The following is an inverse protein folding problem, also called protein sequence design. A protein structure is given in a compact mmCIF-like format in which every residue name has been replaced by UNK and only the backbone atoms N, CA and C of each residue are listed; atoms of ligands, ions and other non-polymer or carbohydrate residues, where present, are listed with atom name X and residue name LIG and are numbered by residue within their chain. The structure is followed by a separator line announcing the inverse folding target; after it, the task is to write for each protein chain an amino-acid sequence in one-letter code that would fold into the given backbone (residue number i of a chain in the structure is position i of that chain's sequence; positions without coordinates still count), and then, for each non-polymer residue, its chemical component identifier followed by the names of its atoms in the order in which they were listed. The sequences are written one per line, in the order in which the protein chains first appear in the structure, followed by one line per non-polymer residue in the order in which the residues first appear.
data_IF_648135041571
#
_entry.id   IF_648135041571
#
_cell.length_a   1.000
_cell.length_b   1.000
_cell.length_c   1.000
_cell.angle_alpha   90.00
_cell.angle_beta   90.00
_cell.angle_gamma   90.00
#
_symmetry.space_group_name_H-M   'P 1'
#
loop_
_entity.id
_entity.type
_entity.pdbx_description
1 polymer ?
#
# COMPACT_ATOMS: atom_id res chain seq x y z
N UNK A 1 4.38 -7.98 0.31
CA UNK A 1 3.74 -7.15 1.71
C UNK A 1 2.35 -7.90 2.02
N UNK A 2 1.92 -8.53 2.83
CA UNK A 2 0.37 -8.79 2.80
C UNK A 2 -0.16 -8.52 4.03
N UNK A 3 -1.59 -7.89 3.89
CA UNK A 3 -2.42 -7.22 4.56
C UNK A 3 -3.53 -8.07 5.30
N UNK A 4 -3.85 -8.68 6.54
CA UNK A 4 -4.61 -8.93 6.75
C UNK A 4 -5.56 -8.92 7.91
N UNK A 5 -7.01 -8.78 7.48
CA UNK A 5 -7.84 -8.34 8.42
C UNK A 5 -8.38 -9.57 9.27
N UNK A 6 -7.77 -9.48 10.42
CA UNK A 6 -8.35 -10.79 11.43
C UNK A 6 -9.16 -10.39 12.32
N UNK A 7 -10.28 -9.48 12.03
CA UNK A 7 -11.23 -8.89 12.89
C UNK A 7 -12.20 -9.25 12.37
N UNK A 8 -13.41 -8.82 12.68
CA UNK A 8 -14.84 -9.29 12.54
C UNK A 8 -15.35 -8.24 11.72
N UNK A 9 -14.82 -6.66 11.47
CA UNK A 9 -15.15 -5.65 10.80
C UNK A 9 -14.77 -5.47 9.84
N UNK A 10 -15.30 -4.85 8.61
CA UNK A 10 -14.79 -4.11 8.01
C UNK A 10 -13.65 -3.26 7.74
N UNK A 11 -12.18 -2.92 7.51
CA UNK A 11 -11.13 -1.87 8.11
C UNK A 11 -11.09 -1.18 6.65
N UNK A 12 -10.83 0.11 6.65
CA UNK A 12 -10.82 0.83 6.02
C UNK A 12 -9.47 1.31 6.04
N UNK A 13 -8.79 1.09 4.88
CA UNK A 13 -7.00 1.94 5.36
C UNK A 13 -7.33 3.46 4.63
N UNK A 14 -7.52 4.67 5.17
CA UNK A 14 -7.74 5.89 4.39
C UNK A 14 -6.39 6.48 3.68
N UNK A 15 -5.56 6.17 3.85
CA UNK A 15 -4.47 6.79 3.51
C UNK A 15 -2.84 6.01 3.75
N UNK A 16 -1.67 5.81 3.23
CA UNK A 16 -0.48 5.57 3.67
C UNK A 16 0.75 6.81 4.08
N UNK A 17 1.56 6.57 4.68
CA UNK A 17 2.46 8.09 5.16
C UNK A 17 3.66 7.03 5.15
N UNK A 18 4.61 7.62 5.00
CA UNK A 18 6.08 7.48 5.27
C UNK A 18 6.91 8.63 5.70
N UNK A 19 7.60 8.38 6.90
CA UNK A 19 8.55 9.24 7.60
C UNK A 19 10.24 9.45 6.28
N UNK A 20 9.94 8.65 5.27
CA UNK A 20 10.83 8.32 4.53
C UNK A 20 10.63 9.15 2.88
N UNK A 21 9.45 9.70 2.91
CA UNK A 21 8.69 10.42 1.93
C UNK A 21 7.86 11.18 2.32
N UNK A 22 7.44 11.95 1.55
CA UNK A 22 6.43 12.94 1.57
C UNK A 22 4.80 12.37 1.18
N UNK A 23 4.91 11.64 0.05
CA UNK A 23 4.04 10.68 -0.08
C UNK A 23 3.70 9.46 -0.22
N UNK A 24 2.60 9.03 0.48
CA UNK A 24 2.63 7.07 -0.04
C UNK A 24 1.32 7.32 -1.25
N UNK A 25 1.51 6.75 -1.87
CA UNK A 25 0.32 6.19 -2.85
C UNK A 25 0.26 5.04 -2.78
N UNK A 26 -1.44 4.14 -2.93
CA UNK A 26 -1.26 2.85 -3.34
C UNK A 26 -1.62 2.94 -4.71
N UNK A 27 -1.27 1.95 -5.45
CA UNK A 27 -1.98 1.78 -7.14
C UNK A 27 -1.98 0.56 -6.82
N UNK A 28 -2.76 0.18 -8.52
CA UNK A 28 -3.32 -1.18 -8.65
C UNK A 28 -3.04 -1.13 -10.17
N UNK A 29 -2.43 -2.21 -10.02
CA UNK A 29 -2.33 -3.04 -11.66
C UNK A 29 -3.53 -3.82 -11.88
N UNK A 30 -3.83 -3.27 -13.16
CA UNK A 30 -4.88 -4.88 -14.22
C UNK A 30 -4.47 -4.91 -15.45
N UNK A 31 -5.16 -5.76 -16.00
CA UNK A 31 -5.12 -6.13 -17.53
C UNK A 31 -6.31 -5.72 -17.62
N UNK A 32 -6.56 -4.76 -19.01
CA UNK A 32 -7.96 -5.14 -19.44
C UNK A 32 -8.62 -6.68 -20.63
N UNK A 33 -9.38 -6.24 -21.43
CA UNK A 33 -10.05 -6.91 -22.10
C UNK A 33 -9.44 -7.26 -23.49
N UNK A 34 -8.30 -6.00 -23.86
CA UNK A 34 -7.46 -6.47 -24.79
C UNK A 34 -5.77 -7.05 -24.51
N UNK A 35 -5.49 -7.08 -23.74
CA UNK A 35 -4.32 -7.75 -22.83
C UNK A 35 -3.49 -6.15 -22.54
N UNK A 36 -4.21 -4.90 -22.50
CA UNK A 36 -3.32 -4.01 -21.81
C UNK A 36 -3.29 -3.60 -20.84
N UNK A 37 -1.93 -3.24 -20.11
CA UNK A 37 -2.11 -2.84 -18.66
C UNK A 37 -2.37 -1.53 -18.23
N UNK A 38 -3.16 -1.44 -17.36
CA UNK A 38 -2.87 -0.22 -16.99
C UNK A 38 -2.95 -0.02 -15.06
N UNK A 39 -2.65 1.23 -14.98
CA UNK A 39 -2.53 1.62 -13.47
C UNK A 39 -3.30 2.58 -12.89
N UNK A 40 -4.16 2.22 -11.57
CA UNK A 40 -4.93 3.42 -11.21
C UNK A 40 -4.48 3.59 -9.68
N UNK A 41 -4.37 5.16 -9.41
CA UNK A 41 -4.50 5.16 -7.64
C UNK A 41 -5.69 5.34 -6.68
N UNK A 42 -5.37 4.19 -5.76
CA UNK A 42 -6.59 4.31 -4.72
C UNK A 42 -6.71 5.40 -3.64
N UNK A 43 -7.93 6.03 -3.85
CA UNK A 43 -8.02 6.80 -2.35
C UNK A 43 -8.02 6.17 -1.19
N UNK A 44 -8.17 4.65 -1.30
CA UNK A 44 -8.97 3.81 -0.08
C UNK A 44 -8.47 2.51 -0.29
N UNK A 45 -8.38 1.60 0.88
CA UNK A 45 -8.44 0.00 0.66
C UNK A 45 -9.18 -0.31 1.47
N UNK A 46 -10.40 -1.22 0.91
CA UNK A 46 -11.24 -1.63 1.68
C UNK A 46 -10.52 -3.31 2.02
N UNK A 47 -10.59 -3.70 3.14
CA UNK A 47 -10.32 -5.13 3.72
C UNK A 47 -11.71 -5.79 4.34
N UNK A 48 -12.44 -6.56 3.99
CA UNK A 48 -13.25 -7.06 4.22
C UNK A 48 -12.91 -8.62 5.37
N UNK A 49 -13.91 -8.65 6.62
CA UNK A 49 -13.23 -9.27 7.45
C UNK A 49 -12.79 -11.00 7.17
N UNK A 50 -11.68 -11.03 7.64
CA UNK A 50 -10.92 -12.62 6.83
C UNK A 50 -9.97 -12.21 5.75
N UNK A 51 -10.70 -11.05 4.90
CA UNK A 51 -9.75 -10.98 3.59
C UNK A 51 -7.92 -10.72 3.79
N UNK A 52 -7.42 -10.98 2.97
CA UNK A 52 -6.19 -11.01 2.64
C UNK A 52 -6.02 -10.00 1.48
N UNK A 53 -4.96 -9.28 1.66
CA UNK A 53 -4.30 -8.12 0.08
C UNK A 53 -3.05 -8.68 0.40
N UNK A 54 -2.46 -8.94 -0.75
CA UNK A 54 -0.99 -8.98 -1.42
C UNK A 54 -0.62 -7.54 -2.06
N UNK A 55 0.32 -6.80 -1.30
CA UNK A 55 1.09 -5.82 -2.30
C UNK A 55 2.15 -6.32 -2.70
N UNK A 56 2.38 -6.90 -4.03
CA UNK A 56 3.17 -7.52 -4.72
C UNK A 56 3.26 -6.80 -6.29
N UNK A 57 4.28 -6.92 -6.89
CA UNK A 57 4.40 -6.42 -8.53
C UNK A 57 3.13 -6.95 -9.45
N UNK A 58 2.44 -5.99 -10.20
CA UNK A 58 1.54 -6.51 -10.66
C UNK A 58 -0.13 -6.50 -10.01
N UNK A 59 0.11 -6.55 -8.92
CA UNK A 59 -1.05 -6.68 -8.19
C UNK A 59 -0.87 -4.78 -7.55
N UNK A 60 -1.63 -4.90 -6.13
CA UNK A 60 -1.38 -3.51 -5.50
C UNK A 60 0.18 -3.35 -5.04
N UNK A 61 0.25 -2.00 -5.34
CA UNK A 61 2.00 -1.59 -4.74
C UNK A 61 1.50 0.02 -4.09
N UNK A 62 2.65 0.25 -3.33
CA UNK A 62 2.89 1.55 -2.66
C UNK A 62 3.91 2.58 -3.51
N UNK A 63 3.75 3.59 -3.80
CA UNK A 63 4.64 4.25 -4.53
C UNK A 63 4.94 5.63 -3.57
N UNK A 64 6.53 5.80 -3.07
CA UNK A 64 6.87 6.68 -2.37
C UNK A 64 7.29 7.80 -3.16
N UNK A 65 6.37 8.86 -3.13
CA UNK A 65 6.88 9.96 -3.90
C UNK A 65 7.59 11.06 -2.89
N UNK A 66 8.19 12.23 -3.59
CA UNK A 66 9.36 12.82 -2.85
C UNK A 66 9.63 12.09 -1.68
N UNK A 67 11.04 11.36 -2.15
CA UNK A 67 11.60 10.69 -1.20
C UNK A 67 12.55 11.74 -0.51
N UNK A 68 13.26 11.70 1.01
CA UNK A 68 13.74 12.45 1.61
C UNK A 68 15.25 12.58 2.11
N UNK A 69 15.50 11.22 1.38
CA UNK A 69 16.70 10.73 1.25
C UNK A 69 16.88 9.42 0.61
N UNK A 70 17.97 9.11 -0.03
CA UNK A 70 17.70 8.20 -1.02
C UNK A 70 17.87 6.83 -0.17
N UNK A 71 16.72 5.66 -1.25
CA UNK A 71 16.24 4.34 -0.74
C UNK A 71 17.65 3.67 -1.94
N UNK A 72 17.28 2.28 -0.82
CA UNK A 72 18.39 1.53 -1.37
C UNK A 72 18.06 0.53 -1.71
N UNK A 73 17.50 -0.41 -2.67
CA UNK A 73 16.86 -1.07 -3.46
C UNK A 73 16.92 -2.69 -2.04
N UNK A 74 16.46 -3.69 -1.50
CA UNK A 74 16.79 -4.42 -0.66
C UNK A 74 16.56 -3.84 0.25
N UNK A 75 16.72 -2.95 0.60
CA UNK A 75 16.48 -1.96 2.13
C UNK A 75 15.34 -1.77 2.73
N UNK A 76 14.82 -1.86 4.04
CA UNK A 76 13.13 -1.65 4.17
C UNK A 76 13.06 -0.08 4.57
N UNK A 77 11.76 0.64 4.52
CA UNK A 77 11.08 2.08 4.68
C UNK A 77 10.05 1.98 5.24
N UNK A 78 9.97 2.15 6.47
CA UNK A 78 8.46 2.83 6.90
C UNK A 78 7.74 2.73 6.95
N UNK A 79 6.65 2.60 6.39
CA UNK A 79 5.19 3.00 6.08
C UNK A 79 3.81 2.96 7.20
N UNK A 80 3.29 3.89 7.23
CA UNK A 80 2.22 3.55 8.11
C UNK A 80 0.57 3.55 7.85
N UNK A 81 -0.62 3.24 8.21
CA UNK A 81 -1.50 2.73 7.78
C UNK A 81 -1.96 3.33 8.26
N UNK A 82 -3.27 4.59 7.58
CA UNK A 82 -3.87 5.16 8.56
C UNK A 82 -5.66 4.71 8.11
N UNK A 83 -6.43 3.71 9.56
CA UNK A 83 -7.15 3.47 9.44
C UNK A 83 -8.31 4.50 9.85
N UNK A 84 -9.27 3.94 9.05
CA UNK A 84 -10.78 5.10 9.04
C UNK A 84 -11.34 5.24 10.55
N UNK A 85 -10.86 5.01 11.69
CA UNK A 85 -10.98 4.78 12.53
C UNK A 85 -10.32 5.78 13.80
N UNK A 86 -8.90 6.14 12.97
CA UNK A 86 -8.22 6.83 13.98
C UNK A 86 -7.35 6.09 14.06
N UNK A 87 -6.75 4.75 13.65
CA UNK A 87 -5.84 3.65 13.96
C UNK A 87 -4.63 4.04 12.97
N UNK A 88 -3.72 4.00 14.21
CA UNK A 88 -2.30 3.87 13.00
C UNK A 88 -1.63 2.77 12.94
N UNK A 89 -1.68 2.03 12.12
CA UNK A 89 -0.50 0.27 12.09
C UNK A 89 0.68 0.81 11.04
N UNK A 90 1.79 0.96 11.69
CA UNK A 90 3.22 1.06 11.44
C UNK A 90 3.59 -0.42 10.66
N UNK A 91 4.56 -0.18 9.35
CA UNK A 91 4.95 -1.30 8.82
C UNK A 91 6.17 -0.98 8.44
N UNK A 92 6.96 -2.38 8.07
CA UNK A 92 8.30 -1.80 7.28
C UNK A 92 8.20 -2.73 5.74
N UNK A 93 8.51 -1.87 4.71
CA UNK A 93 8.28 -2.74 3.15
C UNK A 93 9.57 -2.66 3.03
N UNK A 94 9.66 -3.32 2.15
CA UNK A 94 11.18 -3.52 1.06
C UNK A 94 11.37 -3.04 0.26
N UNK A 95 12.31 -1.82 -0.44
CA UNK A 95 12.35 -0.98 -1.23
C UNK A 95 12.84 -1.75 -2.41
N UNK A 96 11.84 -1.66 -3.58
CA UNK A 96 12.26 -1.92 -5.20
C UNK A 96 12.07 -0.85 -6.03
N UNK A 97 13.71 -0.74 -6.36
CA UNK A 97 13.45 0.23 -7.58
C UNK A 97 13.30 0.05 -9.18
#
# INVERSE_FOLDING_TARGET
MKLVNGTRDTVVVSHFSSSDAATVELHRSYTDAEGEEHMSMLDSLVIAPGQTIVLQPGSYHLMMIGVTHPLIAGKMARVAMHLSDGSVVSTSVRVKL
#
